data_IF_768659509544
#
_entry.id   IF_768659509544
#
_cell.length_a   1.000
_cell.length_b   1.000
_cell.length_c   1.000
_cell.angle_alpha   90.00
_cell.angle_beta   90.00
_cell.angle_gamma   90.00
#
_symmetry.space_group_name_H-M   'P 1'
#
loop_
_entity.id
_entity.type
_entity.pdbx_description
1 polymer ?
#
# COMPACT_ATOMS: atom_id res chain seq x y z
N UNK A 1 -5.71 -13.08 -16.49
CA UNK A 1 -4.42 -12.40 -17.35
C UNK A 1 -4.28 -11.55 -18.48
N UNK A 2 -4.83 -12.33 -19.24
CA UNK A 2 -5.16 -11.07 -20.78
C UNK A 2 -6.22 -9.76 -20.08
N UNK A 3 -7.02 -10.01 -19.19
CA UNK A 3 -7.52 -8.64 -19.21
C UNK A 3 -7.05 -7.74 -18.52
N UNK A 4 -5.59 -7.82 -17.74
CA UNK A 4 -5.45 -7.24 -17.69
C UNK A 4 -3.65 -6.33 -18.16
N UNK A 5 -3.06 -7.17 -19.47
CA UNK A 5 -2.71 -6.85 -19.98
C UNK A 5 -2.77 -5.40 -20.39
N UNK A 6 -1.39 -4.90 -20.50
CA UNK A 6 -1.22 -3.41 -20.54
C UNK A 6 -2.37 -2.17 -19.31
N UNK A 7 -2.87 -2.92 -18.90
CA UNK A 7 -3.43 -2.18 -17.88
C UNK A 7 -2.22 -2.04 -16.42
N UNK A 8 -2.20 -0.80 -16.02
CA UNK A 8 -1.74 0.19 -14.51
C UNK A 8 -2.67 -1.21 -13.62
N UNK A 9 -1.81 -2.27 -12.89
CA UNK A 9 -2.14 -2.88 -11.66
C UNK A 9 -1.80 -2.50 -10.56
N UNK A 10 -2.46 -2.05 -9.78
CA UNK A 10 -2.29 -1.56 -8.15
C UNK A 10 -2.56 -2.34 -7.32
N UNK A 11 -1.72 -3.15 -6.26
CA UNK A 11 -1.35 -3.80 -5.56
C UNK A 11 -1.15 -3.63 -4.25
N UNK A 12 -2.36 -3.55 -3.40
CA UNK A 12 -2.55 -3.28 -1.91
C UNK A 12 -2.42 -4.72 -0.83
N UNK A 13 -2.11 -5.77 -1.08
CA UNK A 13 -1.72 -6.86 -0.61
C UNK A 13 -0.95 -6.61 0.19
N UNK A 14 -0.90 -7.25 2.05
CA UNK A 14 -0.72 -7.11 2.83
C UNK A 14 0.12 -8.97 3.39
N UNK A 15 0.93 -9.53 2.91
CA UNK A 15 0.89 -10.80 3.30
C UNK A 15 1.47 -10.87 5.12
N UNK A 16 0.57 -10.96 5.67
CA UNK A 16 0.45 -10.78 7.11
C UNK A 16 0.16 -12.35 7.86
N UNK A 17 0.87 -12.37 8.47
CA UNK A 17 0.68 -13.94 9.63
C UNK A 17 0.15 -13.26 11.02
N UNK A 18 -0.64 -14.30 11.93
CA UNK A 18 -0.92 -13.58 13.37
C UNK A 18 -0.63 -14.76 14.42
N UNK A 19 -0.31 -14.56 15.27
CA UNK A 19 -0.37 -15.62 16.64
C UNK A 19 -0.54 -15.35 17.61
N UNK A 20 0.12 -15.52 18.90
CA UNK A 20 -0.64 -14.95 20.13
C UNK A 20 0.04 -13.51 20.76
N UNK A 21 0.73 -13.44 19.94
CA UNK A 21 1.87 -12.13 20.33
C UNK A 21 1.30 -10.89 19.29
N UNK A 22 1.14 -11.22 18.05
CA UNK A 22 0.32 -10.14 17.31
C UNK A 22 0.33 -10.72 15.70
N UNK A 23 0.58 -9.65 15.09
CA UNK A 23 0.72 -9.43 13.78
C UNK A 23 1.81 -9.62 13.38
N UNK A 24 2.59 -10.04 11.85
CA UNK A 24 4.04 -10.33 11.86
C UNK A 24 4.18 -10.47 10.10
N UNK A 25 4.98 -9.86 9.37
CA UNK A 25 4.76 -10.02 7.81
C UNK A 25 5.14 -11.47 7.67
N UNK A 26 4.94 -12.27 6.59
CA UNK A 26 5.36 -13.48 6.29
C UNK A 26 6.27 -12.94 5.23
N UNK A 27 7.31 -13.99 5.05
CA UNK A 27 8.05 -14.17 3.64
C UNK A 27 7.45 -14.53 2.24
N UNK A 28 7.96 -13.90 0.96
CA UNK A 28 7.03 -14.66 -0.50
C UNK A 28 8.47 -14.54 -0.79
N UNK A 29 8.63 -15.21 -2.11
CA UNK A 29 9.78 -15.34 -2.63
C UNK A 29 10.26 -14.95 -3.65
N UNK A 30 9.13 -14.12 -4.25
CA UNK A 30 9.52 -13.37 -5.11
C UNK A 30 9.79 -11.78 -4.70
N UNK A 31 9.80 -11.66 -3.21
CA UNK A 31 10.56 -10.80 -2.28
C UNK A 31 9.25 -9.76 -1.48
N UNK A 32 8.15 -9.71 -2.32
CA UNK A 32 7.06 -8.99 -2.04
C UNK A 32 5.47 -9.83 -2.65
N UNK A 33 4.40 -9.24 -2.39
CA UNK A 33 3.22 -9.42 -2.71
C UNK A 33 3.04 -8.76 -4.53
N UNK A 34 3.61 -7.72 -4.27
CA UNK A 34 3.70 -6.52 -5.49
C UNK A 34 4.72 -7.22 -6.50
N UNK A 35 6.01 -7.78 -6.13
CA UNK A 35 6.50 -8.37 -7.36
C UNK A 35 5.96 -10.03 -7.34
N UNK A 36 5.47 -10.53 -6.75
CA UNK A 36 5.04 -11.63 -7.24
C UNK A 36 4.13 -11.33 -8.44
N UNK A 37 2.95 -10.48 -7.83
CA UNK A 37 1.98 -9.66 -9.40
C UNK A 37 2.87 -9.73 -10.28
N UNK A 38 3.75 -8.88 -9.99
CA UNK A 38 4.91 -8.31 -11.31
C UNK A 38 5.30 -9.37 -12.44
N UNK A 39 5.49 -10.25 -11.53
CA UNK A 39 6.29 -11.78 -11.72
C UNK A 39 5.34 -12.50 -13.17
N UNK A 40 3.95 -12.34 -12.16
CA UNK A 40 2.51 -13.08 -12.55
C UNK A 40 2.02 -12.25 -14.10
N UNK A 41 2.18 -10.84 -13.87
CA UNK A 41 2.17 -10.63 -14.94
C UNK A 41 2.90 -9.21 -15.51
N UNK A 42 3.18 -10.16 -16.81
CA UNK A 42 4.63 -9.24 -17.11
C UNK A 42 4.19 -7.95 -18.20
N UNK A 43 2.89 -8.52 -19.15
CA UNK A 43 2.41 -7.11 -19.53
C UNK A 43 1.81 -5.99 -19.11
N UNK A 44 1.21 -6.04 -18.23
CA UNK A 44 1.11 -4.99 -16.90
C UNK A 44 1.61 -4.08 -16.21
N UNK A 45 1.49 -2.81 -16.04
CA UNK A 45 2.49 -1.76 -15.51
C UNK A 45 1.85 -2.16 -13.60
N UNK A 46 2.55 -3.04 -13.03
CA UNK A 46 2.42 -3.30 -11.38
C UNK A 46 2.77 -2.15 -10.83
N UNK A 47 2.28 -1.57 -9.86
CA UNK A 47 2.41 -0.47 -8.44
C UNK A 47 2.04 -1.37 -7.34
N UNK A 48 2.57 -0.71 -6.27
CA UNK A 48 2.07 -1.26 -4.50
C UNK A 48 1.90 0.14 -4.31
N UNK A 49 0.25 0.24 -3.70
CA UNK A 49 0.02 1.46 -3.06
C UNK A 49 -0.66 1.11 -2.11
N UNK A 50 -1.80 1.54 -0.71
CA UNK A 50 -2.94 1.48 -0.15
C UNK A 50 -2.26 0.51 0.59
N UNK A 51 -1.64 -0.36 1.23
CA UNK A 51 -0.98 -0.83 2.22
C UNK A 51 -1.30 -0.77 3.40
N UNK A 52 -1.86 0.80 3.62
CA UNK A 52 -1.32 1.03 5.04
C UNK A 52 -2.73 1.90 5.89
N UNK A 53 -3.81 2.01 4.54
CA UNK A 53 -4.89 2.76 4.68
C UNK A 53 -5.88 2.09 6.01
N UNK A 54 -6.52 2.71 6.48
CA UNK A 54 -7.75 1.86 7.24
C UNK A 54 -9.19 2.05 6.20
N UNK A 55 -9.31 0.62 5.88
CA UNK A 55 -10.28 0.35 5.37
C UNK A 55 -11.99 0.70 6.03
N UNK A 56 -11.79 0.88 7.22
CA UNK A 56 -13.16 1.23 8.75
C UNK A 56 -13.19 3.04 8.36
N UNK A 57 -12.12 3.45 8.08
CA UNK A 57 -11.98 4.86 7.99
C UNK A 57 -12.74 5.41 6.81
N UNK A 58 -12.32 4.81 6.00
CA UNK A 58 -12.59 4.89 4.34
C UNK A 58 -14.42 4.76 3.87
N UNK A 59 -14.95 4.12 4.93
CA UNK A 59 -16.18 3.32 4.76
C UNK A 59 -16.94 3.88 5.66
N UNK A 60 -16.08 4.97 6.54
CA UNK A 60 -16.95 5.63 7.70
C UNK A 60 -17.56 6.92 6.73
N UNK A 61 -19.10 7.35 7.07
CA UNK A 61 -19.81 8.36 6.49
C UNK A 61 -19.49 9.79 7.22
N UNK A 62 -18.90 9.51 8.73
CA UNK A 62 -18.75 10.97 9.24
C UNK A 62 -17.16 11.33 8.77
N UNK A 63 -16.54 10.74 8.56
CA UNK A 63 -15.15 10.66 8.12
C UNK A 63 -15.09 11.51 6.91
N UNK A 64 -14.77 12.91 7.02
CA UNK A 64 -14.75 14.12 5.98
C UNK A 64 -13.25 14.06 5.27
N UNK A 65 -12.26 13.35 6.05
CA UNK A 65 -10.76 13.57 5.13
C UNK A 65 -10.14 12.25 5.95
N UNK A 66 -9.19 11.60 5.62
CA UNK A 66 -8.34 10.90 6.08
C UNK A 66 -6.37 11.19 6.14
N UNK A 67 -6.03 12.12 7.00
CA UNK A 67 -4.78 12.39 7.56
C UNK A 67 -3.93 11.39 7.64
N UNK A 68 -3.06 10.69 5.98
CA UNK A 68 -1.90 9.73 5.51
C UNK A 68 -1.39 9.46 4.05
N UNK A 69 -0.25 9.41 3.95
CA UNK A 69 0.28 9.72 3.14
C UNK A 69 0.57 7.90 2.42
N UNK A 70 0.10 8.03 1.10
CA UNK A 70 0.06 6.39 0.64
C UNK A 70 1.35 6.27 -0.04
N UNK A 71 2.47 5.56 0.53
CA UNK A 71 3.20 5.41 -0.41
C UNK A 71 2.92 4.66 -1.60
N UNK A 72 3.38 5.08 -2.66
CA UNK A 72 3.13 4.92 -3.61
C UNK A 72 4.18 3.97 -4.41
N UNK A 73 4.98 2.91 -4.66
CA UNK A 73 6.15 2.11 -5.53
C UNK A 73 5.52 1.68 -6.69
N UNK A 74 6.51 1.82 -7.66
CA UNK A 74 6.46 1.30 -9.21
C UNK A 74 7.75 1.65 -10.04
N UNK A 75 7.88 1.17 -11.40
CA UNK A 75 9.12 1.00 -12.15
C UNK A 75 9.22 1.91 -13.05
N UNK A 76 7.79 2.49 -13.34
CA UNK A 76 7.29 3.02 -14.32
C UNK A 76 6.58 4.23 -13.66
N UNK A 77 7.23 5.46 -14.21
CA UNK A 77 7.39 6.75 -13.54
C UNK A 77 5.83 7.27 -13.59
N UNK A 78 5.14 6.84 -14.88
CA UNK A 78 3.81 7.50 -15.55
C UNK A 78 3.05 6.59 -14.61
N UNK A 79 2.52 5.76 -14.43
CA UNK A 79 1.84 4.63 -13.47
C UNK A 79 2.16 5.06 -11.79
N UNK A 80 3.05 5.64 -11.43
CA UNK A 80 3.28 5.97 -10.25
C UNK A 80 2.53 7.11 -10.49
N UNK A 81 3.16 8.17 -10.95
CA UNK A 81 2.44 9.47 -10.78
C UNK A 81 0.60 9.54 -10.62
N UNK A 82 0.32 8.59 -11.99
CA UNK A 82 -1.23 8.27 -12.10
C UNK A 82 -1.80 7.74 -10.75
N UNK A 83 -1.14 6.76 -10.14
CA UNK A 83 -1.67 6.40 -8.67
C UNK A 83 -1.13 7.38 -7.54
N UNK A 84 -0.67 8.02 -8.15
CA UNK A 84 -0.64 9.28 -7.02
C UNK A 84 -1.89 9.99 -6.75
N UNK A 85 -2.26 10.61 -8.36
CA UNK A 85 -3.32 10.92 -8.45
C UNK A 85 -4.79 10.86 -7.91
N UNK A 86 -4.69 9.30 -8.27
CA UNK A 86 -5.91 8.47 -7.15
C UNK A 86 -6.03 8.34 -6.40
N UNK A 87 -5.10 8.94 -5.19
CA UNK A 87 -4.86 9.31 -4.13
C UNK A 87 -5.51 9.68 -3.45
N UNK A 88 -5.26 11.04 -4.62
CA UNK A 88 -5.44 12.46 -3.75
C UNK A 88 -6.97 12.98 -3.86
N UNK A 89 -7.71 12.20 -4.92
CA UNK A 89 -8.99 11.87 -4.83
C UNK A 89 -9.35 11.61 -3.47
N UNK A 90 -8.90 10.85 -2.45
CA UNK A 90 -9.54 10.28 -1.17
C UNK A 90 -8.98 11.90 -0.12
N UNK A 91 -9.73 12.77 -0.04
CA UNK A 91 -9.52 14.07 1.05
C UNK A 91 -8.91 13.82 2.12
N UNK A 92 -7.66 14.05 1.99
CA UNK A 92 -6.60 14.25 3.28
C UNK A 92 -5.80 13.58 3.01
N UNK A 93 -5.99 12.72 1.66
CA UNK A 93 -4.74 11.92 1.63
C UNK A 93 -3.84 12.48 0.77
N UNK A 94 -2.14 11.76 0.43
CA UNK A 94 -1.09 12.34 -0.45
C UNK A 94 -0.31 11.29 -0.45
N UNK A 95 -0.38 11.23 -2.70
CA UNK A 95 0.50 10.05 -2.73
C UNK A 95 1.79 10.41 -3.10
N UNK A 96 2.55 9.50 -2.09
CA UNK A 96 4.30 9.96 -2.13
C UNK A 96 5.08 8.69 -3.04
N UNK A 97 5.62 8.82 -3.61
CA UNK A 97 6.67 8.39 -4.27
C UNK A 97 7.43 7.71 -3.48
N UNK A 98 7.58 6.27 -3.32
CA UNK A 98 8.50 5.72 -2.04
C UNK A 98 9.23 5.04 -2.46
N UNK A 99 9.71 5.04 -4.18
CA UNK A 99 10.76 4.02 -4.98
C UNK A 99 10.49 2.91 -5.35
N UNK A 100 11.01 2.21 -6.36
CA UNK A 100 10.89 0.80 -6.78
C UNK A 100 10.29 -0.12 -6.54
N UNK A 101 9.91 -1.01 -7.16
CA UNK A 101 9.12 -1.91 -6.76
C UNK A 101 9.51 -3.07 -5.82
N UNK A 102 11.11 -3.29 -6.05
CA UNK A 102 11.80 -4.02 -5.43
C UNK A 102 11.82 -3.54 -3.69
N UNK A 103 11.55 -2.52 -3.20
CA UNK A 103 11.44 -2.00 -2.20
C UNK A 103 10.04 -2.32 -1.36
N UNK A 104 8.65 -3.04 -1.92
CA UNK A 104 7.37 -3.03 -1.56
C UNK A 104 7.39 -3.68 -0.33
N UNK A 105 8.48 -4.90 0.28
CA UNK A 105 7.91 -5.93 1.13
C UNK A 105 8.24 -5.16 1.98
N UNK A 106 8.89 -3.81 2.44
CA UNK A 106 8.87 -3.18 3.71
C UNK A 106 7.94 -2.09 3.91
N UNK A 107 6.79 -1.95 3.23
CA UNK A 107 5.64 -1.06 2.55
C UNK A 107 4.60 -2.15 3.48
N UNK A 108 4.54 -3.06 2.53
CA UNK A 108 3.62 -4.08 2.98
C UNK A 108 3.73 -4.69 4.48
N UNK A 109 4.83 -4.62 4.66
CA UNK A 109 5.57 -5.53 6.03
C UNK A 109 4.88 -4.52 7.22
N UNK A 110 5.04 -3.06 7.34
CA UNK A 110 4.81 -1.90 8.05
C UNK A 110 3.53 -1.73 8.04
N UNK A 111 2.53 -2.47 8.20
CA UNK A 111 1.62 -2.69 8.05
C UNK A 111 0.88 -3.42 9.46
N UNK A 112 1.93 -4.69 9.62
CA UNK A 112 2.36 -5.68 10.97
C UNK A 112 2.54 -4.57 12.04
N UNK A 113 3.15 -3.39 12.00
CA UNK A 113 3.61 -2.62 12.83
C UNK A 113 2.32 -1.31 13.13
N UNK A 114 1.57 -1.25 11.93
CA UNK A 114 0.67 -0.06 12.68
C UNK A 114 -0.53 -0.85 12.90
N UNK A 115 -0.64 -2.53 12.65
CA UNK A 115 -1.48 -2.79 13.36
C UNK A 115 -1.24 -3.17 15.26
N UNK A 116 0.54 -3.28 15.14
CA UNK A 116 0.28 -3.20 16.77
C UNK A 116 0.52 -1.59 17.13
N UNK A 117 0.61 -0.41 16.69
CA UNK A 117 0.27 0.72 17.07
C UNK A 117 -1.29 0.84 17.60
N UNK A 118 -2.06 0.11 16.59
CA UNK A 118 -3.31 0.46 16.59
C UNK A 118 -4.04 -0.33 17.83
N UNK A 119 -3.83 -1.26 18.15
CA UNK A 119 -3.83 -2.13 19.37
C UNK A 119 -3.55 -1.69 20.93
N UNK A 120 -2.27 -1.08 20.60
CA UNK A 120 -1.81 -0.87 21.99
C UNK A 120 -2.61 1.15 22.01
N UNK A 121 -2.51 1.56 21.24
CA UNK A 121 -2.88 3.14 21.61
C UNK A 121 -4.62 2.73 20.88
N UNK A 122 -5.32 2.08 20.74
CA UNK A 122 -7.00 2.22 20.31
C UNK A 122 -6.98 3.50 19.02
N UNK A 123 -6.71 3.00 18.28
CA UNK A 123 -6.17 3.72 17.41
C UNK A 123 -6.38 3.87 15.50
N UNK A 124 -6.79 4.28 14.61
CA UNK A 124 -6.22 4.10 13.28
C UNK A 124 -5.53 4.87 12.95
N UNK A 125 -3.86 3.99 12.65
CA UNK A 125 -2.54 4.99 12.85
C UNK A 125 -2.46 4.63 11.21
N UNK A 126 -2.06 6.40 11.02
CA UNK A 126 -1.46 5.76 9.50
C UNK A 126 -0.36 6.62 9.44
N UNK A 127 0.54 6.68 8.11
CA UNK A 127 1.63 7.29 8.05
C UNK A 127 2.08 9.05 7.57
N UNK A 128 2.92 9.64 8.18
CA UNK A 128 3.38 11.04 7.32
C UNK A 128 4.43 10.88 6.53
N UNK A 129 4.91 11.09 5.40
CA UNK A 129 6.49 11.85 5.13
C UNK A 129 6.70 13.00 5.32
N UNK A 130 7.67 13.21 6.00
CA UNK A 130 7.77 14.60 6.30
C UNK A 130 8.91 15.61 5.49
N UNK A 131 8.65 16.76 5.19
CA UNK A 131 9.64 17.60 4.35
C UNK A 131 9.78 17.69 2.60
N UNK A 132 8.38 17.06 2.28
CA UNK A 132 7.95 16.52 0.81
C UNK A 132 6.36 17.34 1.05
#
# INVERSE_FOLDING_TARGET
>A
REALAGRIVIDCVNPLGFDKQGAYALAVEEGSAAQQAAALLPDSTVTAAFNNVSAELLLDPDVDAIETDVLVLGDNREATDTVQAIVEVISGMRGIFAGRLRNAHQVEALTANLISVNRRYKAHAGVRVTDV
#
